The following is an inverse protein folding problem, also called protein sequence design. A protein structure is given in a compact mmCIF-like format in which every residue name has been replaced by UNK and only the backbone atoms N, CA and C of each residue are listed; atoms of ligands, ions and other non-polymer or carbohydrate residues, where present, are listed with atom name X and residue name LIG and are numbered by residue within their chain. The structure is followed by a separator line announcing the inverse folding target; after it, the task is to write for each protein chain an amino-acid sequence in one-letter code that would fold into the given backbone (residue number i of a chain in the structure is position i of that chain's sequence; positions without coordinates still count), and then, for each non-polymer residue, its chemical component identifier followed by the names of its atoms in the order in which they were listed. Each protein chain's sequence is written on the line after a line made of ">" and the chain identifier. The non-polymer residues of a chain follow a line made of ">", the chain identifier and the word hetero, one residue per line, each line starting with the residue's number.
data_IF_659800179198
#
_entry.id   IF_659800179198
#
_cell.length_a   1.000
_cell.length_b   1.000
_cell.length_c   1.000
_cell.angle_alpha   90.00
_cell.angle_beta   90.00
_cell.angle_gamma   90.00
#
_symmetry.space_group_name_H-M   'P 1'
#
loop_
_entity.id
_entity.type
_entity.pdbx_description
1 polymer ?
#
# COMPACT_ATOMS: atom_id res chain seq x y z
N UNK A 1 -19.38 31.11 -32.95
CA UNK A 1 -18.13 31.03 -33.20
C UNK A 1 -17.30 31.35 -31.91
N UNK A 2 -16.25 31.12 -30.84
CA UNK A 2 -15.82 31.04 -29.91
C UNK A 2 -16.37 30.34 -28.65
N UNK A 3 -15.90 30.10 -27.57
CA UNK A 3 -14.87 28.96 -27.87
C UNK A 3 -15.05 28.19 -26.27
N UNK A 4 -15.47 27.21 -26.06
CA UNK A 4 -15.05 26.38 -24.73
C UNK A 4 -13.81 26.40 -24.26
N UNK A 5 -13.82 27.01 -23.03
CA UNK A 5 -12.43 27.08 -22.18
C UNK A 5 -12.42 26.01 -21.76
N UNK A 6 -12.13 24.91 -22.49
CA UNK A 6 -11.23 23.44 -21.42
C UNK A 6 -10.48 23.52 -20.82
N UNK A 7 -10.80 23.97 -19.27
CA UNK A 7 -10.16 23.70 -18.04
C UNK A 7 -9.23 22.62 -18.41
N UNK A 8 -8.16 22.83 -18.18
CA UNK A 8 -7.07 22.19 -17.94
C UNK A 8 -6.93 21.22 -16.68
N UNK A 9 -6.74 19.94 -16.29
CA UNK A 9 -7.07 19.76 -15.16
C UNK A 9 -5.27 19.48 -14.63
N UNK A 10 -5.08 20.72 -13.50
CA UNK A 10 -3.48 20.48 -13.12
C UNK A 10 -3.68 18.98 -12.99
N UNK A 11 -2.10 19.17 -13.08
CA UNK A 11 -1.60 17.26 -12.64
C UNK A 11 -1.66 16.89 -11.17
N UNK A 12 -2.87 15.92 -10.64
CA UNK A 12 -3.52 15.32 -9.62
C UNK A 12 -2.35 15.71 -8.52
N UNK A 13 -2.41 16.27 -7.83
CA UNK A 13 -1.97 16.37 -6.95
C UNK A 13 -2.73 14.45 -5.42
N UNK A 14 -1.73 13.39 -5.97
CA UNK A 14 -2.10 12.49 -5.31
C UNK A 14 -2.42 12.61 -3.69
N UNK A 15 -3.72 11.90 -3.58
CA UNK A 15 -4.12 12.24 -2.20
C UNK A 15 -3.26 11.39 -1.18
N UNK A 16 -2.64 11.68 -0.32
CA UNK A 16 -1.55 11.07 0.94
C UNK A 16 -2.92 10.03 1.34
N UNK A 17 -2.38 9.07 1.26
CA UNK A 17 -2.71 8.28 2.57
C UNK A 17 -3.49 8.75 3.72
N UNK A 18 -5.26 8.14 3.97
CA UNK A 18 -5.72 8.61 5.17
C UNK A 18 -4.34 8.82 6.50
N UNK A 19 -4.88 9.67 7.39
CA UNK A 19 -4.50 9.85 8.72
C UNK A 19 -4.84 8.52 9.28
N UNK A 20 -4.09 7.96 10.24
CA UNK A 20 -4.32 6.72 11.40
C UNK A 20 -5.76 7.21 12.14
N UNK A 21 -6.92 6.16 11.77
CA UNK A 21 -7.44 5.78 12.65
C UNK A 21 -7.11 6.07 14.74
N UNK A 22 -6.64 7.22 14.89
CA UNK A 22 -6.01 6.69 16.36
C UNK A 22 -7.17 7.85 16.82
N UNK A 23 -7.65 7.51 18.61
CA UNK A 23 -8.34 8.03 19.51
C UNK A 23 -7.45 9.64 20.05
N UNK A 24 -5.75 9.81 19.53
CA UNK A 24 -4.78 10.57 19.88
C UNK A 24 -4.79 11.98 18.46
N UNK A 25 -5.57 11.20 17.46
CA UNK A 25 -5.15 12.02 16.51
C UNK A 25 -5.39 13.88 16.36
N UNK A 26 -6.59 14.01 17.09
CA UNK A 26 -6.79 15.87 17.53
C UNK A 26 -5.74 16.36 18.46
N UNK A 27 -5.10 15.73 19.37
CA UNK A 27 -4.01 15.87 20.34
C UNK A 27 -2.88 16.66 20.17
N UNK A 28 -2.49 18.25 20.59
CA UNK A 28 -1.44 18.78 20.30
C UNK A 28 -0.45 17.94 20.38
N UNK A 29 0.05 16.86 21.40
CA UNK A 29 1.55 16.63 21.49
C UNK A 29 1.46 15.18 20.27
N UNK A 30 0.48 14.82 20.02
CA UNK A 30 0.60 13.59 19.08
C UNK A 30 1.20 14.38 17.43
N UNK A 31 -0.17 15.65 17.38
CA UNK A 31 0.37 16.72 16.38
C UNK A 31 1.83 17.07 16.44
N UNK A 32 2.16 17.45 17.24
CA UNK A 32 3.68 17.54 17.57
C UNK A 32 4.67 16.43 16.76
N UNK A 33 4.17 15.51 17.66
CA UNK A 33 4.99 14.11 17.17
C UNK A 33 5.03 13.96 15.87
N UNK A 34 4.01 13.89 15.20
CA UNK A 34 3.84 13.88 13.97
C UNK A 34 4.49 14.59 12.79
N UNK A 35 4.83 16.03 13.34
CA UNK A 35 5.09 17.21 12.27
C UNK A 35 6.73 16.58 12.39
N UNK A 36 7.11 16.41 13.83
CA UNK A 36 8.79 15.53 14.00
C UNK A 36 9.10 15.07 12.88
N UNK A 37 7.85 13.59 12.94
CA UNK A 37 8.29 12.42 11.69
C UNK A 37 7.65 13.10 10.96
N UNK A 38 7.71 14.00 10.04
CA UNK A 38 6.91 14.76 8.72
C UNK A 38 7.82 13.69 7.77
N UNK A 39 9.11 14.22 8.05
CA UNK A 39 10.37 14.00 6.85
C UNK A 39 10.49 12.65 6.40
N UNK A 40 9.69 11.41 7.42
CA UNK A 40 9.25 10.29 6.91
C UNK A 40 8.48 10.07 6.73
N UNK A 41 7.03 9.90 7.80
CA UNK A 41 5.79 9.98 7.04
C UNK A 41 5.00 10.43 5.82
N UNK A 42 5.17 11.44 5.41
CA UNK A 42 4.96 12.28 4.45
C UNK A 42 5.57 11.47 2.89
N UNK A 43 6.40 11.36 2.87
CA UNK A 43 6.88 10.13 1.35
C UNK A 43 6.48 8.93 1.44
N UNK A 44 5.88 8.26 2.92
CA UNK A 44 5.81 7.23 2.84
C UNK A 44 3.87 7.01 2.06
N UNK A 45 2.98 8.23 2.97
CA UNK A 45 1.94 8.44 3.00
C UNK A 45 1.66 9.05 1.51
N UNK A 46 2.49 9.98 0.69
CA UNK A 46 2.54 10.23 -0.88
C UNK A 46 2.59 8.85 -1.76
N UNK A 47 2.78 7.56 -1.31
CA UNK A 47 2.89 6.28 -2.46
C UNK A 47 1.13 5.44 -1.18
N UNK A 48 0.79 6.26 -1.25
CA UNK A 48 -0.42 5.45 -0.91
C UNK A 48 -0.15 4.30 0.83
N UNK A 49 0.73 4.32 1.48
CA UNK A 49 1.29 3.76 2.66
C UNK A 49 0.12 4.11 4.03
N UNK A 50 -0.33 3.72 4.88
CA UNK A 50 -1.05 3.95 5.89
C UNK A 50 0.23 4.39 6.96
N UNK A 51 0.59 5.59 7.51
CA UNK A 51 1.32 5.26 8.78
C UNK A 51 0.80 5.56 9.84
N UNK A 52 1.22 5.32 11.42
CA UNK A 52 0.98 5.37 12.01
C UNK A 52 2.08 5.65 13.36
N UNK A 53 2.20 6.63 14.64
CA UNK A 53 3.06 6.62 15.43
C UNK A 53 2.98 5.71 16.59
N UNK A 54 3.70 4.92 16.92
CA UNK A 54 3.33 4.00 17.82
C UNK A 54 4.18 4.04 19.27
N UNK A 55 4.52 3.83 20.31
CA UNK A 55 5.41 3.63 21.20
C UNK A 55 5.93 2.23 21.36
N UNK A 56 6.93 2.04 21.02
CA UNK A 56 7.47 0.95 20.84
C UNK A 56 8.00 0.59 22.53
N UNK A 57 9.42 -0.41 22.56
CA UNK A 57 10.38 -0.80 23.62
C UNK A 57 10.81 0.15 24.52
N UNK A 58 11.10 1.43 23.53
CA UNK A 58 11.92 3.02 24.60
C UNK A 58 11.75 3.94 23.55
N UNK A 59 10.83 4.19 22.72
CA UNK A 59 11.00 4.82 21.69
C UNK A 59 9.96 5.70 20.74
N UNK A 60 9.67 6.39 20.32
CA UNK A 60 8.80 6.12 19.00
C UNK A 60 8.52 5.53 17.71
N UNK A 61 8.34 4.78 17.09
CA UNK A 61 8.46 4.37 16.29
C UNK A 61 7.27 4.52 15.38
N UNK A 62 7.69 4.97 13.51
CA UNK A 62 6.44 5.13 12.60
C UNK A 62 6.47 3.47 12.23
N UNK A 63 4.94 2.72 12.44
CA UNK A 63 4.81 1.72 11.67
C UNK A 63 3.76 1.98 10.77
N UNK A 64 4.06 1.41 9.77
CA UNK A 64 3.71 1.46 8.43
C UNK A 64 2.94 0.00 7.70
N UNK A 65 1.65 0.27 8.00
CA UNK A 65 0.14 -1.18 6.89
C UNK A 65 0.77 -1.37 6.06
N UNK A 66 1.06 -2.53 5.36
CA UNK A 66 1.34 -3.16 3.83
C UNK A 66 0.37 -4.13 3.52
N UNK A 67 0.20 -3.88 2.10
CA UNK A 67 -1.14 -4.62 1.48
C UNK A 67 -1.33 -6.03 1.74
N UNK A 68 -0.36 -6.96 2.11
CA UNK A 68 0.10 -8.28 2.46
C UNK A 68 -0.11 -8.51 4.07
N UNK A 69 -1.00 -7.51 4.86
CA UNK A 69 -1.28 -7.90 6.52
C UNK A 69 0.08 -7.62 7.20
N UNK A 70 1.17 -7.46 6.21
CA UNK A 70 2.60 -6.80 6.93
C UNK A 70 2.50 -5.86 7.68
N UNK A 71 3.68 -5.81 8.12
CA UNK A 71 3.85 -3.63 8.93
C UNK A 71 5.39 -3.80 8.76
N UNK A 72 5.47 -2.75 8.24
CA UNK A 72 7.01 -1.97 8.26
C UNK A 72 6.88 -0.77 9.76
N UNK A 73 8.18 -1.16 10.54
CA UNK A 73 8.47 0.02 11.67
C UNK A 73 9.91 -0.02 11.15
N UNK A 74 9.99 1.48 11.22
CA UNK A 74 10.80 2.51 10.79
C UNK A 74 10.86 3.12 12.48
N UNK A 75 11.99 3.15 13.39
CA UNK A 75 12.95 3.39 14.41
C UNK A 75 14.09 3.83 14.72
N UNK A 76 14.09 4.56 15.21
CA UNK A 76 15.71 4.81 15.69
C UNK A 76 16.64 4.10 16.24
N UNK A 77 18.22 3.92 16.42
CA UNK A 77 18.46 2.76 16.94
C UNK A 77 18.61 2.77 18.34
N UNK A 78 18.28 1.67 19.49
CA UNK A 78 18.04 1.26 20.55
C UNK A 78 19.06 1.44 21.17
N UNK A 79 20.49 0.40 21.15
CA UNK A 79 21.25 0.88 21.36
C UNK A 79 22.42 1.76 21.31
N UNK A 80 23.42 2.89 22.22
CA UNK A 80 22.97 3.45 23.20
C UNK A 80 21.58 3.92 22.78
N UNK A 81 20.89 4.55 24.10
CA UNK A 81 19.40 5.50 24.04
C UNK A 81 19.88 6.57 23.16
N UNK A 82 19.20 7.23 22.35
CA UNK A 82 19.34 8.18 21.69
C UNK A 82 18.95 9.41 22.52
N UNK A 83 19.81 10.04 23.23
CA UNK A 83 19.86 11.25 24.00
C UNK A 83 18.50 12.51 22.98
N UNK A 84 18.43 12.17 21.37
CA UNK A 84 17.98 12.95 21.14
C UNK A 84 16.68 13.18 20.73
N UNK A 85 16.06 14.38 20.34
CA UNK A 85 14.58 14.69 20.25
C UNK A 85 13.97 13.45 19.86
N UNK A 86 12.74 13.26 19.50
CA UNK A 86 12.03 12.03 18.30
C UNK A 86 11.64 12.79 17.37
N UNK A 87 12.58 12.24 16.05
CA UNK A 87 11.72 12.60 14.87
C UNK A 87 13.11 13.06 14.76
N UNK A 88 14.75 12.89 15.20
CA UNK A 88 16.13 13.55 14.78
C UNK A 88 17.30 12.63 15.03
N UNK A 89 16.72 10.95 14.41
CA UNK A 89 17.66 10.41 15.36
C UNK A 89 18.89 10.44 14.35
N UNK A 90 20.09 9.70 15.10
CA UNK A 90 21.64 9.33 14.58
C UNK A 90 21.22 8.47 12.98
N UNK A 91 20.38 7.80 13.23
CA UNK A 91 20.55 6.72 12.12
C UNK A 91 18.84 6.16 12.16
N UNK A 92 18.35 5.75 11.28
CA UNK A 92 17.21 5.05 11.40
C UNK A 92 17.59 3.09 11.12
N UNK A 93 16.67 2.78 11.15
CA UNK A 93 16.56 1.04 11.20
C UNK A 93 14.95 0.79 11.06
N UNK A 94 14.68 0.34 9.59
CA UNK A 94 13.84 -0.18 9.13
C UNK A 94 13.78 -1.73 9.09
N UNK A 95 12.45 -1.80 9.78
CA UNK A 95 12.06 -3.84 9.59
C UNK A 95 10.84 -3.82 8.95
N UNK A 96 10.65 -5.17 7.99
CA UNK A 96 9.49 -5.74 8.08
C UNK A 96 9.30 -6.72 8.99
N UNK A 97 7.56 -6.99 9.10
CA UNK A 97 7.36 -7.84 10.58
C UNK A 97 5.81 -8.29 10.36
N UNK A 98 5.55 -9.39 10.23
CA UNK A 98 3.65 -9.94 10.56
C UNK A 98 3.66 -10.20 11.62
N UNK A 99 2.20 -10.04 12.02
CA UNK A 99 2.00 -10.34 13.61
C UNK A 99 1.76 -11.58 13.79
N UNK A 100 1.37 -12.53 12.63
CA UNK A 100 0.77 -13.54 13.10
C UNK A 100 1.80 -14.84 12.36
N UNK A 101 3.03 -13.79 11.90
CA UNK A 101 4.00 -14.76 11.43
C UNK A 101 5.48 -13.66 11.57
N UNK A 102 5.87 -14.93 12.99
CA UNK A 102 7.10 -14.82 13.94
C UNK A 102 8.15 -15.08 12.68
N UNK A 103 8.35 -15.97 11.86
CA UNK A 103 9.64 -16.28 10.64
C UNK A 103 9.52 -14.95 10.13
N UNK A 104 8.45 -13.89 9.75
CA UNK A 104 8.92 -12.82 8.53
C UNK A 104 9.62 -11.85 9.67
N UNK A 105 10.74 -11.71 9.36
CA UNK A 105 11.80 -10.82 10.30
C UNK A 105 12.75 -10.10 9.35
N UNK A 106 12.85 -8.82 8.87
CA UNK A 106 13.47 -8.55 7.77
C UNK A 106 14.01 -7.36 7.89
N UNK A 107 15.08 -6.40 8.28
CA UNK A 107 15.97 -5.80 7.84
C UNK A 107 16.40 -5.24 6.69
N UNK A 108 15.25 -4.19 5.78
CA UNK A 108 15.37 -3.87 4.97
C UNK A 108 16.31 -2.69 4.57
N UNK A 109 16.44 -1.80 6.37
CA UNK A 109 17.27 -0.80 6.12
C UNK A 109 18.28 -0.42 7.45
N UNK A 110 19.47 -0.27 7.77
CA UNK A 110 19.65 0.06 8.80
C UNK A 110 20.91 0.95 8.64
N UNK A 111 20.57 2.45 9.19
CA UNK A 111 21.87 3.28 8.87
C UNK A 111 22.39 3.65 10.87
N UNK A 112 21.86 2.47 11.76
CA UNK A 112 22.33 2.51 13.08
C UNK A 112 24.17 2.81 13.14
N UNK A 113 24.48 3.65 13.81
CA UNK A 113 26.41 3.72 14.36
C UNK A 113 26.32 2.66 14.85
N UNK A 114 27.14 1.63 14.23
CA UNK A 114 28.00 0.15 14.96
C UNK A 114 29.01 1.16 16.51
N UNK A 115 28.31 0.64 17.33
CA UNK A 115 29.07 0.74 18.77
C UNK A 115 30.33 -0.08 18.86
N UNK A 116 30.69 -1.12 17.61
CA UNK A 116 31.83 -2.09 17.90
C UNK A 116 32.96 -1.44 16.87
N UNK A 117 33.94 -1.42 17.23
CA UNK A 117 35.61 -0.23 16.37
C UNK A 117 35.78 -1.57 15.51
N UNK A 118 35.45 -2.93 15.52
CA UNK A 118 35.80 -3.74 14.98
C UNK A 118 35.23 -4.19 13.89
N UNK A 119 33.70 -3.87 13.87
CA UNK A 119 32.37 -4.23 12.65
C UNK A 119 33.07 -3.64 11.36
N UNK A 120 33.04 -4.05 10.76
CA UNK A 120 33.08 -3.58 8.88
C UNK A 120 31.58 -2.59 9.09
N UNK A 121 31.75 -1.40 8.64
CA UNK A 121 30.75 -0.32 8.16
C UNK A 121 30.31 -0.22 7.44
N UNK A 122 28.78 -0.26 7.88
CA UNK A 122 27.96 -0.45 6.98
C UNK A 122 27.58 0.54 6.27
N UNK A 123 27.72 0.15 4.55
CA UNK A 123 27.22 1.51 3.62
C UNK A 123 26.27 2.53 3.91
N UNK A 124 25.09 2.13 4.77
CA UNK A 124 24.15 2.87 4.99
C UNK A 124 24.65 3.49 5.90
N UNK A 125 25.34 3.46 6.96
CA UNK A 125 26.18 4.04 8.17
C UNK A 125 26.41 5.11 8.23
N UNK A 126 26.99 5.61 6.94
CA UNK A 126 26.76 7.34 6.20
C UNK A 126 25.87 7.96 6.29
N UNK A 127 24.92 7.56 6.30
CA UNK A 127 23.49 8.32 5.66
C UNK A 127 22.83 8.93 7.14
N UNK A 128 23.11 8.52 8.06
CA UNK A 128 22.96 9.03 9.48
C UNK A 128 21.47 8.68 9.86
N UNK A 129 20.76 9.67 10.26
CA UNK A 129 19.22 10.40 10.26
C UNK A 129 18.63 10.81 9.30
N UNK A 130 19.60 10.75 7.78
CA UNK A 130 18.32 11.33 6.83
C UNK A 130 17.75 9.88 6.24
N UNK A 131 16.26 10.73 6.19
CA UNK A 131 15.20 10.00 5.61
C UNK A 131 15.22 9.79 4.23
N UNK A 132 15.65 10.56 3.12
CA UNK A 132 16.16 9.72 1.87
C UNK A 132 16.25 8.74 1.93
N UNK A 133 17.29 8.75 1.27
CA UNK A 133 18.12 6.94 1.58
C UNK A 133 17.46 5.65 2.28
N UNK A 134 16.94 6.26 3.29
CA UNK A 134 15.45 5.26 4.53
C UNK A 134 14.48 4.93 3.02
N UNK A 135 14.25 5.78 2.77
CA UNK A 135 12.95 5.96 1.81
C UNK A 135 13.14 5.54 0.16
N UNK A 136 14.67 5.43 -0.23
CA UNK A 136 14.50 4.28 -1.27
C UNK A 136 14.54 3.51 -1.48
N UNK A 137 15.61 3.09 0.00
CA UNK A 137 15.15 1.31 0.54
C UNK A 137 14.33 0.65 0.49
N UNK A 138 13.27 1.03 0.96
CA UNK A 138 11.30 0.91 1.41
C UNK A 138 11.06 0.74 -0.10
N UNK A 139 11.50 1.75 -0.90
CA UNK A 139 10.44 1.70 -2.41
C UNK A 139 11.09 0.36 -2.67
N UNK A 140 12.45 0.21 -3.47
CA UNK A 140 13.02 -0.45 -3.94
C UNK A 140 12.53 -2.21 -3.11
N UNK A 141 12.60 -2.31 -2.11
CA UNK A 141 11.98 -3.38 -1.23
C UNK A 141 10.73 -3.52 -1.59
N UNK A 142 9.39 -2.54 -1.54
CA UNK A 142 8.10 -2.70 -1.46
C UNK A 142 8.22 -3.14 -2.97
N UNK A 143 9.03 -2.11 -3.65
CA UNK A 143 8.44 -3.00 -5.66
C UNK A 143 8.75 -4.18 -5.95
N UNK A 144 10.14 -4.75 -4.97
CA UNK A 144 10.35 -6.21 -5.30
C UNK A 144 9.12 -7.23 -5.04
N UNK A 145 8.70 -6.89 -3.98
CA UNK A 145 7.62 -8.07 -3.35
C UNK A 145 6.51 -7.29 -4.13
N UNK A 146 5.90 -6.49 -4.60
CA UNK A 146 4.80 -5.69 -5.63
C UNK A 146 3.96 -5.20 -4.33
N UNK A 147 4.83 -4.90 -3.53
CA UNK A 147 3.76 -4.28 -2.38
C UNK A 147 3.43 -2.68 -2.31
N UNK A 148 3.78 -1.74 -3.24
CA UNK A 148 3.93 -0.53 -3.68
C UNK A 148 2.72 -0.47 -4.08
N UNK A 149 1.33 0.65 -3.55
CA UNK A 149 0.00 0.13 -3.58
C UNK A 149 0.43 1.07 -5.26
N UNK A 150 -0.49 0.24 -5.65
CA UNK A 150 -0.47 1.34 -7.37
C UNK A 150 -1.72 2.46 -7.02
N UNK A 151 -1.40 3.52 -7.42
CA UNK A 151 -2.63 4.63 -7.84
C UNK A 151 -3.23 4.25 -8.23
N UNK A 152 -4.36 4.05 -7.19
CA UNK A 152 -6.00 3.56 -7.56
C UNK A 152 -6.35 4.76 -8.49
N UNK A 153 -6.49 4.97 -10.06
CA UNK A 153 -6.76 5.78 -10.81
C UNK A 153 -8.46 5.61 -10.09
N UNK A 154 -8.82 6.99 -10.10
CA UNK A 154 -10.40 7.17 -9.81
C UNK A 154 -11.26 6.52 -10.41
N UNK A 155 -10.80 5.37 -11.02
CA UNK A 155 -11.94 4.96 -12.34
C UNK A 155 -11.88 3.34 -12.25
N UNK A 156 -12.15 2.20 -11.13
CA UNK A 156 -12.36 1.14 -11.28
C UNK A 156 -12.71 0.52 -9.94
N UNK A 157 -14.04 1.49 -8.63
CA UNK A 157 -14.84 0.70 -7.95
C UNK A 157 -15.92 0.60 -8.36
N UNK A 158 -16.53 -1.22 -8.24
CA UNK A 158 -17.69 -1.39 -9.57
C UNK A 158 -17.63 -1.93 -10.60
N UNK A 159 -16.72 -3.16 -11.10
CA UNK A 159 -16.83 -4.53 -11.67
C UNK A 159 -17.68 -5.18 -10.65
N UNK A 160 -18.60 -5.83 -11.02
CA UNK A 160 -18.92 -7.10 -10.25
C UNK A 160 -18.94 -7.92 -11.38
N UNK A 161 -18.06 -8.65 -11.12
CA UNK A 161 -18.21 -10.37 -12.09
C UNK A 161 -18.57 -11.49 -10.80
N UNK A 162 -19.51 -12.83 -11.31
CA UNK A 162 -20.35 -12.86 -12.72
C UNK A 162 -21.63 -13.14 -12.46
N UNK A 163 -22.45 -12.65 -13.41
CA UNK A 163 -23.30 -12.95 -13.92
C UNK A 163 -22.95 -13.93 -15.45
N UNK A 164 -22.80 -15.32 -15.02
CA UNK A 164 -22.93 -16.33 -16.21
C UNK A 164 -23.98 -17.06 -16.22
N UNK A 165 -24.71 -16.19 -17.81
CA UNK A 165 -25.58 -17.10 -18.30
C UNK A 165 -25.46 -18.13 -18.66
N UNK A 166 -25.93 -19.29 -17.87
CA UNK A 166 -25.82 -20.57 -18.63
C UNK A 166 -25.64 -21.02 -19.45
N UNK A 167 -24.71 -21.86 -20.65
CA UNK A 167 -25.10 -22.33 -22.07
C UNK A 167 -26.56 -22.88 -22.02
N UNK A 168 -27.38 -22.39 -22.75
CA UNK A 168 -28.71 -23.13 -23.17
C UNK A 168 -28.32 -24.69 -24.08
N UNK A 169 -29.28 -25.59 -23.63
CA UNK A 169 -28.89 -26.73 -24.25
C UNK A 169 -29.04 -26.32 -25.68
N UNK A 170 -29.28 -26.84 -26.80
CA UNK A 170 -29.31 -26.95 -28.21
C UNK A 170 -30.80 -27.36 -28.46
N UNK A 171 -31.22 -25.91 -29.14
CA UNK A 171 -32.69 -25.85 -29.57
C UNK A 171 -33.20 -27.24 -30.24
N UNK A 172 -33.94 -28.05 -29.58
CA UNK A 172 -34.56 -29.13 -30.69
C UNK A 172 -35.23 -28.28 -31.18
N UNK A 173 -35.28 -28.23 -32.76
CA UNK A 173 -36.35 -27.99 -33.43
C UNK A 173 -37.72 -28.93 -33.52
N UNK A 174 -39.11 -28.32 -33.16
CA UNK A 174 -40.23 -29.13 -33.37
C UNK A 174 -40.29 -29.98 -34.95
N UNK A 175 -40.35 -31.07 -35.14
CA UNK A 175 -40.51 -31.79 -36.27
C UNK A 175 -42.41 -31.24 -37.09
N UNK A 176 -41.25 -30.46 -38.16
CA UNK A 176 -42.36 -29.61 -39.18
C UNK A 176 -43.74 -30.65 -39.08
N UNK A 177 -45.16 -30.24 -38.83
CA UNK A 177 -46.10 -30.93 -39.40
C UNK A 177 -46.45 -31.02 -40.63
N UNK A 178 -46.96 -32.35 -41.09
CA UNK A 178 -46.97 -31.91 -42.38
C UNK A 178 -48.36 -31.78 -42.96
N UNK A 179 -48.74 -30.60 -44.16
CA UNK A 179 -49.79 -30.08 -44.80
C UNK A 179 -50.14 -31.39 -45.16
N UNK A 180 -51.95 -31.21 -44.28
CA UNK A 180 -52.87 -32.42 -45.12
C UNK A 180 -53.46 -31.13 -46.30
N UNK A 181 -53.55 -31.89 -47.24
CA UNK A 181 -53.90 -31.73 -48.83
C UNK A 181 -54.46 -33.12 -49.34
N UNK A 182 -55.27 -33.01 -50.18
CA UNK A 182 -55.92 -34.54 -50.07
C UNK A 182 -55.68 -35.28 -51.34
N UNK A 183 -56.38 -36.44 -51.47
CA UNK A 183 -56.85 -36.96 -52.66
C UNK A 183 -58.05 -37.80 -52.71
N UNK A 184 -58.59 -37.90 -53.48
CA UNK A 184 -60.46 -38.51 -54.10
C UNK A 184 -60.04 -40.03 -54.41
N UNK A 185 -61.42 -40.91 -54.00
CA UNK A 185 -61.82 -41.68 -54.97
C UNK A 185 -61.20 -42.31 -55.47
N UNK A 186 -61.75 -44.27 -54.64
CA UNK A 186 -62.42 -45.10 -55.75
C UNK A 186 -63.28 -46.33 -55.26
N UNK A 187 -63.74 -46.84 -55.59
CA UNK A 187 -64.79 -48.46 -55.75
C UNK A 187 -64.39 -49.50 -55.96
N UNK A 188 -64.82 -50.44 -55.54
CA UNK A 188 -65.55 -51.38 -56.05
C UNK A 188 -67.56 -50.91 -56.25
#
# INVERSE_FOLDING_TARGET
>A
MAADETTTPEPGQVPLAPLPDHRNVHTPWWQELWRRHAHVITPLRARGLQCDIEFGLSTYNVRVSLPDDSYLVISPPHDPPSERPPGEPEGWIATREHPDDQTLFEVIYDSAPSNDPGAPQRPEARHGGSAQPLIEAIDHRLAQLGLLPHPVLPHENSHVPPAQPSPLPPRVLPPASPKAAPPARRTP
#
